data_IF_038452887768
#
_entry.id   IF_038452887768
#
_cell.length_a   1.000
_cell.length_b   1.000
_cell.length_c   1.000
_cell.angle_alpha   90.00
_cell.angle_beta   90.00
_cell.angle_gamma   90.00
#
_symmetry.space_group_name_H-M   'P 1'
#
loop_
_entity.id
_entity.type
_entity.pdbx_description
1 polymer ?
#
# COMPACT_ATOMS: atom_id res chain seq x y z
N UNK A 1 8.62 -1.34 -10.82
CA UNK A 1 7.39 -1.99 -11.10
C UNK A 1 7.34 -3.53 -11.33
N UNK A 2 8.45 -4.43 -11.00
CA UNK A 2 8.75 -5.42 -11.89
C UNK A 2 8.88 -6.56 -11.44
N UNK A 3 7.73 -6.53 -10.07
CA UNK A 3 8.17 -7.80 -9.31
C UNK A 3 6.33 -8.09 -8.93
N UNK A 4 5.29 -7.89 -9.30
CA UNK A 4 3.73 -7.92 -8.99
C UNK A 4 3.41 -9.38 -9.46
N UNK A 5 4.21 -9.44 -11.16
CA UNK A 5 3.48 -10.66 -11.41
C UNK A 5 4.15 -12.01 -10.89
N UNK A 6 5.27 -11.79 -10.18
CA UNK A 6 5.79 -13.18 -9.66
C UNK A 6 5.31 -13.13 -8.07
N UNK A 7 4.45 -12.58 -7.75
CA UNK A 7 3.55 -12.72 -6.03
C UNK A 7 2.46 -12.42 -6.69
N UNK A 8 1.90 -13.11 -7.26
CA UNK A 8 0.50 -12.95 -8.08
C UNK A 8 -0.20 -14.31 -7.21
N UNK A 9 0.72 -15.59 -7.50
CA UNK A 9 0.13 -16.83 -7.12
C UNK A 9 0.00 -16.85 -5.47
N UNK A 10 0.38 -16.00 -4.40
CA UNK A 10 0.56 -15.35 -2.92
C UNK A 10 -0.72 -14.84 -2.92
N UNK A 11 -1.08 -13.98 -3.56
CA UNK A 11 -2.34 -12.94 -3.76
C UNK A 11 -3.51 -13.81 -3.61
N UNK A 12 -3.43 -14.92 -4.19
CA UNK A 12 -5.00 -15.27 -4.60
C UNK A 12 -5.15 -16.63 -3.50
N UNK A 13 -4.36 -16.12 -2.39
CA UNK A 13 -4.69 -16.89 -1.18
C UNK A 13 -5.46 -16.22 0.17
N UNK A 14 -5.57 -14.56 -0.07
CA UNK A 14 -6.80 -13.84 0.29
C UNK A 14 -8.10 -13.93 -0.10
N UNK A 15 -9.27 -14.35 1.22
CA UNK A 15 -9.92 -14.75 1.40
C UNK A 15 -11.13 -13.95 0.52
N UNK A 16 -10.95 -13.95 -0.95
CA UNK A 16 -12.02 -13.49 -1.78
C UNK A 16 -12.45 -14.42 -3.00
N UNK A 17 -13.37 -14.98 -2.67
CA UNK A 17 -14.06 -16.08 -3.84
C UNK A 17 -15.07 -15.00 -4.85
N UNK A 18 -14.96 -15.02 -5.78
CA UNK A 18 -15.55 -14.15 -6.94
C UNK A 18 -16.02 -12.55 -6.37
N UNK A 19 -14.90 -12.19 -6.01
CA UNK A 19 -14.58 -11.04 -5.51
C UNK A 19 -15.51 -10.67 -4.11
N UNK A 20 -16.13 -11.22 -3.52
CA UNK A 20 -16.22 -11.00 -2.15
C UNK A 20 -15.62 -12.00 -1.15
N UNK A 21 -15.49 -11.40 0.25
CA UNK A 21 -14.63 -11.63 1.04
C UNK A 21 -15.50 -12.64 1.74
N UNK A 22 -14.83 -13.76 1.84
CA UNK A 22 -14.69 -15.37 2.47
C UNK A 22 -14.22 -15.24 3.88
N UNK A 23 -15.31 -15.30 4.70
CA UNK A 23 -14.65 -15.78 6.49
C UNK A 23 -14.00 -14.30 7.02
N UNK A 24 -14.33 -14.25 8.75
CA UNK A 24 -13.99 -13.59 9.01
C UNK A 24 -12.37 -13.00 9.68
N UNK A 25 -11.31 -13.36 8.93
CA UNK A 25 -9.62 -12.83 8.55
C UNK A 25 -9.56 -11.67 8.48
N UNK A 26 -8.86 -10.74 9.62
CA UNK A 26 -8.76 -9.23 9.66
C UNK A 26 -7.48 -8.71 9.64
N UNK A 27 -6.62 -10.12 9.37
CA UNK A 27 -4.75 -9.98 9.62
C UNK A 27 -4.47 -10.27 8.21
N UNK A 28 -3.91 -9.67 7.80
CA UNK A 28 -2.62 -9.85 6.53
C UNK A 28 -2.12 -10.65 6.75
N UNK A 29 -2.34 -11.88 5.45
CA UNK A 29 -1.19 -13.03 5.19
C UNK A 29 0.15 -12.88 5.53
N UNK A 30 1.04 -13.58 6.36
CA UNK A 30 2.57 -13.80 5.99
C UNK A 30 2.79 -14.04 4.82
N UNK A 31 3.06 -13.51 3.71
CA UNK A 31 3.40 -13.76 2.98
C UNK A 31 4.52 -12.59 2.28
N UNK A 32 5.79 -13.24 1.43
CA UNK A 32 6.42 -12.03 0.81
C UNK A 32 5.55 -10.92 0.31
N UNK A 33 4.47 -10.89 -0.91
CA UNK A 33 3.73 -10.06 -1.21
C UNK A 33 3.01 -9.05 0.26
N UNK A 34 3.08 -9.47 1.23
CA UNK A 34 2.86 -8.89 2.62
C UNK A 34 3.81 -8.13 3.28
N UNK A 35 5.09 -8.69 3.44
CA UNK A 35 5.92 -8.41 4.31
C UNK A 35 7.34 -7.77 3.98
N UNK A 36 7.87 -7.35 4.99
CA UNK A 36 9.22 -6.39 4.82
C UNK A 36 8.43 -5.19 3.65
N UNK A 37 9.35 -4.33 2.68
CA UNK A 37 9.17 -3.19 1.70
C UNK A 37 7.76 -3.24 0.93
N UNK A 38 6.56 -4.28 1.43
CA UNK A 38 5.51 -4.14 0.80
C UNK A 38 4.51 -4.80 1.73
N UNK A 39 5.18 -4.67 3.41
CA UNK A 39 4.30 -4.51 4.28
C UNK A 39 3.40 -3.08 4.08
N UNK A 40 1.80 -3.25 4.42
CA UNK A 40 0.62 -2.06 4.19
C UNK A 40 1.11 -1.78 5.40
N UNK A 41 1.26 0.22 4.49
CA UNK A 41 1.40 1.41 5.80
C UNK A 41 0.06 1.85 5.84
N UNK A 42 -1.10 2.12 4.69
CA UNK A 42 -2.22 2.48 4.99
C UNK A 42 -2.26 3.58 5.86
N UNK A 43 -1.14 4.81 5.88
CA UNK A 43 -0.75 5.78 7.02
C UNK A 43 -1.49 7.26 6.06
N UNK A 44 -2.47 8.08 6.53
CA UNK A 44 -2.84 9.10 5.89
C UNK A 44 -2.84 10.42 6.51
N UNK A 45 -1.83 11.34 6.23
CA UNK A 45 -1.53 12.05 6.78
C UNK A 45 -0.69 13.38 6.33
N UNK A 46 -0.66 14.74 6.52
CA UNK A 46 0.11 15.38 5.90
C UNK A 46 1.21 16.05 6.93
N UNK A 47 2.35 16.20 5.78
CA UNK A 47 3.92 16.89 6.25
C UNK A 47 4.20 18.11 5.63
N UNK A 48 4.50 19.31 6.75
CA UNK A 48 4.80 20.31 6.16
C UNK A 48 6.33 20.43 6.02
N UNK A 49 6.80 21.18 5.38
CA UNK A 49 8.20 21.11 5.08
C UNK A 49 9.22 20.38 5.94
N UNK A 50 9.31 19.13 4.82
CA UNK A 50 10.02 18.20 4.93
C UNK A 50 11.73 18.45 5.17
N UNK A 51 12.44 17.66 5.78
CA UNK A 51 13.68 17.70 6.11
C UNK A 51 14.56 17.56 5.04
N UNK A 52 15.49 18.02 4.70
CA UNK A 52 15.98 18.36 3.00
C UNK A 52 17.36 18.23 3.77
N UNK A 53 18.61 17.37 3.54
CA UNK A 53 20.26 18.03 2.36
C UNK A 53 20.69 18.48 1.25
N UNK A 54 20.76 19.25 1.88
CA UNK A 54 21.14 20.28 0.58
C UNK A 54 20.09 21.68 0.31
N UNK A 55 19.99 21.94 -0.45
CA UNK A 55 19.00 23.31 -1.47
C UNK A 55 18.18 22.27 -2.54
N UNK A 56 16.49 22.96 -2.27
CA UNK A 56 15.98 23.30 -3.43
C UNK A 56 15.98 23.95 -4.09
N UNK A 57 15.62 23.69 -5.74
CA UNK A 57 15.84 24.76 -6.83
C UNK A 57 14.44 25.73 -6.42
N UNK A 58 14.83 26.83 -6.67
CA UNK A 58 14.08 28.24 -5.51
C UNK A 58 12.91 28.01 -7.32
N UNK A 59 13.50 27.80 -8.30
CA UNK A 59 12.40 27.97 -9.29
C UNK A 59 10.97 26.57 -9.32
N UNK A 60 11.30 25.62 -8.72
CA UNK A 60 10.32 25.06 -8.72
C UNK A 60 8.96 25.71 -7.76
N UNK A 61 7.75 25.90 -8.61
CA UNK A 61 6.54 25.89 -7.53
C UNK A 61 5.86 25.27 -8.87
N UNK A 62 5.71 24.20 -7.59
CA UNK A 62 4.05 23.40 -8.21
C UNK A 62 3.75 21.85 -7.55
N UNK A 63 3.22 21.44 -7.80
CA UNK A 63 2.63 20.08 -7.19
C UNK A 63 2.66 18.68 -7.86
N UNK A 64 3.33 17.67 -6.82
CA UNK A 64 3.63 16.11 -7.48
C UNK A 64 3.05 15.37 -7.34
N UNK A 65 2.21 14.43 -7.56
CA UNK A 65 1.31 13.91 -7.43
C UNK A 65 1.50 12.16 -7.63
N UNK A 66 1.29 11.31 -6.92
CA UNK A 66 2.00 9.94 -7.24
C UNK A 66 0.89 9.17 -6.70
N UNK A 67 0.53 7.75 -6.88
CA UNK A 67 -0.30 6.79 -6.52
C UNK A 67 0.49 5.59 -6.42
N UNK A 68 0.97 4.73 -5.07
CA UNK A 68 1.60 3.72 -4.54
C UNK A 68 -0.09 2.22 -4.40
N UNK A 69 0.04 1.30 -5.12
CA UNK A 69 -0.96 0.91 -4.77
C UNK A 69 -1.06 0.01 -3.41
N UNK A 70 -2.01 0.25 -2.41
CA UNK A 70 -2.45 -0.21 -1.55
C UNK A 70 -3.72 -0.79 -1.28
N UNK A 71 -3.44 -1.89 -0.08
CA UNK A 71 -4.19 -2.66 -0.40
C UNK A 71 -5.40 -2.11 1.08
N UNK A 72 -6.46 -2.10 0.71
CA UNK A 72 -7.77 -1.83 1.76
C UNK A 72 -8.31 -3.07 1.81
N UNK A 73 -8.46 -3.30 3.33
CA UNK A 73 -9.17 -3.79 3.96
C UNK A 73 -10.30 -3.63 4.32
N UNK A 74 -12.04 -4.48 3.59
CA UNK A 74 -12.69 -3.82 4.17
C UNK A 74 -13.19 -4.26 5.50
N UNK A 75 -13.26 -3.24 6.66
CA UNK A 75 -13.86 -3.47 8.10
C UNK A 75 -15.14 -3.86 7.92
N UNK A 76 -15.61 -4.60 8.60
CA UNK A 76 -17.12 -4.90 8.87
C UNK A 76 -17.80 -3.77 9.75
N UNK A 77 -18.52 -2.87 9.19
CA UNK A 77 -19.31 -2.03 10.24
C UNK A 77 -20.32 -2.79 10.45
N UNK A 78 -20.22 -2.99 11.99
CA UNK A 78 -21.18 -3.52 13.23
C UNK A 78 -22.57 -2.46 13.11
#
# INVERSE_FOLDING_TARGET
MAHLEELAPEISLYPYSNGKRVGERVKFPDTAAFSSMNKTSRFEGDVFNLEVTGAIPRDINGTFYRVQPVRQMNRISR
#
